data_IF_918623084749
#
_entry.id   IF_918623084749
#
_cell.length_a   1.000
_cell.length_b   1.000
_cell.length_c   1.000
_cell.angle_alpha   90.00
_cell.angle_beta   90.00
_cell.angle_gamma   90.00
#
_symmetry.space_group_name_H-M   'P 1'
#
loop_
_entity.id
_entity.type
_entity.pdbx_description
1 polymer ?
#
# COMPACT_ATOMS: atom_id res chain seq x y z
N UNK A 1 12.92 15.05 4.83
CA UNK A 1 12.20 15.42 4.12
C UNK A 1 10.48 14.85 5.45
N UNK A 2 9.76 13.78 5.04
CA UNK A 2 8.63 13.75 5.74
C UNK A 2 8.86 13.48 7.55
N UNK A 3 9.75 12.58 8.16
CA UNK A 3 10.56 12.71 9.37
C UNK A 3 10.63 14.15 10.15
N UNK A 4 11.23 14.96 9.13
CA UNK A 4 11.51 16.45 9.67
C UNK A 4 9.81 17.04 9.58
N UNK A 5 9.10 17.09 9.01
CA UNK A 5 7.96 17.55 9.00
C UNK A 5 7.05 17.21 10.11
N UNK A 6 7.12 15.72 10.68
CA UNK A 6 6.66 15.11 11.82
C UNK A 6 7.34 15.47 13.37
N UNK A 7 8.42 16.26 13.40
CA UNK A 7 9.72 16.70 14.09
C UNK A 7 8.70 18.33 14.20
N UNK A 8 8.60 18.63 13.56
CA UNK A 8 8.12 19.95 13.21
C UNK A 8 6.82 20.02 14.01
N UNK A 9 6.00 19.23 13.99
CA UNK A 9 4.31 18.80 13.92
C UNK A 9 4.36 19.21 15.69
N UNK A 10 5.58 17.71 15.71
CA UNK A 10 5.79 17.24 17.68
C UNK A 10 6.22 18.09 18.55
N UNK A 11 7.49 19.25 17.42
CA UNK A 11 7.74 20.48 18.74
C UNK A 11 6.41 21.34 18.72
N UNK A 12 5.63 21.78 17.97
CA UNK A 12 4.61 22.82 17.38
C UNK A 12 3.80 22.17 19.10
N UNK A 13 2.89 20.67 18.74
CA UNK A 13 2.17 20.18 19.70
C UNK A 13 3.52 20.33 21.23
N UNK A 14 3.65 20.13 21.50
CA UNK A 14 5.19 20.35 22.68
C UNK A 14 5.06 21.89 23.33
N UNK A 15 5.01 22.77 22.36
CA UNK A 15 5.00 23.90 23.34
C UNK A 15 3.27 24.63 23.49
N UNK A 16 2.39 23.88 23.48
CA UNK A 16 1.14 24.10 24.63
C UNK A 16 0.61 22.68 24.31
N UNK A 17 0.79 21.83 25.24
CA UNK A 17 0.18 20.73 25.01
C UNK A 17 -0.96 20.38 25.53
N UNK A 18 -2.07 21.41 26.30
CA UNK A 18 -3.11 21.78 26.85
C UNK A 18 -4.16 21.90 25.61
N UNK A 19 -3.91 22.60 24.56
CA UNK A 19 -4.51 23.16 23.79
C UNK A 19 -3.95 22.68 22.46
N UNK A 20 -3.06 21.77 22.30
CA UNK A 20 -2.88 21.01 21.14
C UNK A 20 -2.66 19.51 21.10
N UNK A 21 -3.47 19.53 19.98
CA UNK A 21 -3.47 17.69 19.65
C UNK A 21 -3.10 17.60 18.08
N UNK A 22 -2.25 16.26 18.27
CA UNK A 22 -1.63 15.90 17.43
C UNK A 22 -1.99 14.58 16.69
N UNK A 23 -2.49 14.16 15.60
CA UNK A 23 -2.57 12.82 15.08
C UNK A 23 -1.44 12.63 14.15
N UNK A 24 -0.56 11.80 14.00
CA UNK A 24 0.16 11.75 12.96
C UNK A 24 -0.12 10.17 12.45
N UNK A 25 -0.61 9.82 10.88
CA UNK A 25 -1.12 9.03 10.25
C UNK A 25 0.01 8.78 9.21
N UNK A 26 0.54 7.57 8.93
CA UNK A 26 1.49 7.26 7.74
C UNK A 26 1.19 5.79 7.44
N UNK A 27 -0.10 6.16 6.14
CA UNK A 27 0.06 5.66 4.92
C UNK A 27 0.55 4.36 4.86
N UNK A 28 0.43 3.41 4.32
CA UNK A 28 0.19 2.06 3.67
C UNK A 28 0.34 2.81 1.92
N UNK A 29 0.66 1.95 1.60
CA UNK A 29 0.12 2.48 -0.42
C UNK A 29 -1.51 2.46 -0.26
N UNK A 30 -1.33 3.31 -0.80
CA UNK A 30 -3.16 4.46 -0.47
C UNK A 30 -3.47 4.17 -2.05
N UNK A 31 -5.01 3.42 -2.34
CA UNK A 31 -5.28 2.75 -3.34
C UNK A 31 -6.33 3.57 -3.49
N UNK A 32 -7.08 3.83 -4.70
CA UNK A 32 -8.86 4.63 -4.73
C UNK A 32 -8.95 4.98 -6.08
N UNK A 33 -9.92 5.88 -6.06
CA UNK A 33 -10.23 6.41 -7.66
C UNK A 33 -9.41 7.48 -7.45
N UNK A 34 -8.60 7.71 -9.25
CA UNK A 34 -7.70 8.58 -8.92
C UNK A 34 -6.26 8.10 -8.94
N UNK A 35 -5.99 7.17 -8.10
CA UNK A 35 -4.67 6.54 -8.17
C UNK A 35 -4.23 6.27 -9.40
N UNK A 36 -2.83 6.75 -9.74
CA UNK A 36 -2.20 6.44 -11.17
C UNK A 36 -0.81 5.90 -10.63
N UNK A 37 -0.57 5.01 -9.84
CA UNK A 37 0.68 4.41 -8.85
C UNK A 37 0.49 2.72 -9.06
N UNK A 38 0.95 2.38 -8.00
CA UNK A 38 1.38 0.83 -8.19
C UNK A 38 -0.28 0.04 -8.54
N UNK A 39 -1.16 0.26 -7.56
CA UNK A 39 -2.49 -0.01 -7.91
C UNK A 39 -3.06 -0.35 -9.07
N UNK A 40 -2.96 1.06 -9.49
CA UNK A 40 -3.59 0.99 -11.24
C UNK A 40 -2.35 0.42 -12.00
N UNK A 41 -1.43 0.37 -12.04
CA UNK A 41 0.19 -0.30 -12.72
C UNK A 41 -0.36 -2.06 -12.86
N UNK A 42 -0.52 -2.24 -10.86
CA UNK A 42 -0.79 -3.70 -11.40
C UNK A 42 -1.97 -4.17 -11.83
N UNK A 43 -3.01 -3.49 -11.64
CA UNK A 43 -4.69 -3.72 -12.57
C UNK A 43 -4.19 -4.07 -14.09
N UNK A 44 -3.61 -2.85 -14.66
CA UNK A 44 -3.12 -3.16 -15.91
C UNK A 44 -2.59 -3.60 -16.27
N UNK A 45 -1.25 -3.98 -15.66
CA UNK A 45 -0.16 -5.34 -15.78
C UNK A 45 -1.33 -6.81 -15.87
N UNK A 46 -2.11 -7.07 -15.35
CA UNK A 46 -2.84 -7.80 -14.99
C UNK A 46 -4.04 -8.10 -15.92
N UNK A 47 -4.41 -7.25 -16.37
CA UNK A 47 -5.38 -7.06 -17.95
C UNK A 47 -5.16 -7.06 -18.93
N UNK A 48 -3.53 -6.30 -19.23
CA UNK A 48 -2.73 -6.54 -20.12
C UNK A 48 -2.74 -8.13 -20.46
N UNK A 49 -2.29 -9.21 -19.24
CA UNK A 49 -1.49 -10.42 -19.81
C UNK A 49 0.26 -10.03 -19.40
N UNK A 50 0.50 -8.94 -19.01
CA UNK A 50 1.87 -8.75 -18.72
C UNK A 50 2.32 -8.66 -17.63
N UNK A 51 1.72 -8.44 -16.15
CA UNK A 51 1.96 -9.45 -15.05
C UNK A 51 2.77 -10.45 -14.67
N UNK A 52 3.53 -11.17 -14.12
CA UNK A 52 4.13 -11.63 -13.92
C UNK A 52 4.51 -11.77 -12.08
N UNK A 53 4.61 -12.84 -11.64
CA UNK A 53 4.78 -12.88 -10.09
C UNK A 53 6.84 -12.90 -10.01
N UNK A 54 7.61 -11.58 -9.49
CA UNK A 54 8.88 -12.43 -9.22
C UNK A 54 9.37 -12.72 -8.20
N UNK A 55 9.75 -13.86 -8.71
CA UNK A 55 10.24 -14.97 -7.54
C UNK A 55 9.57 -15.24 -6.29
N UNK A 56 8.39 -14.86 -5.91
CA UNK A 56 7.33 -15.25 -5.36
C UNK A 56 6.33 -14.34 -5.37
N UNK A 57 5.30 -15.27 -4.22
CA UNK A 57 3.67 -14.50 -4.11
C UNK A 57 3.41 -14.17 -2.96
N UNK A 58 4.26 -14.73 -2.08
CA UNK A 58 4.06 -13.65 -0.61
C UNK A 58 4.38 -12.90 0.06
N UNK A 59 4.96 -12.01 -1.54
CA UNK A 59 5.50 -10.38 -1.13
C UNK A 59 3.89 -10.02 0.07
N UNK A 60 4.19 -9.37 0.75
CA UNK A 60 3.25 -8.75 1.98
C UNK A 60 3.70 -7.36 1.47
N UNK A 61 2.30 -6.80 1.15
CA UNK A 61 2.34 -5.45 0.63
C UNK A 61 1.13 -4.91 1.55
N UNK A 62 1.89 -4.08 2.64
CA UNK A 62 0.91 -3.19 3.42
C UNK A 62 0.33 -1.80 2.10
N UNK A 63 -1.41 -2.07 2.62
CA UNK A 63 -2.04 -0.88 2.05
C UNK A 63 -3.19 -0.73 2.59
N UNK A 64 -4.05 0.60 1.88
CA UNK A 64 -5.02 1.04 2.44
C UNK A 64 -6.48 1.55 1.54
N UNK A 65 -7.27 1.89 2.05
CA UNK A 65 -8.29 2.42 1.20
C UNK A 65 -8.36 3.34 0.94
N UNK A 66 -8.46 4.67 0.05
CA UNK A 66 -8.26 6.29 0.18
C UNK A 66 -9.73 6.68 1.03
N UNK A 67 -10.66 6.07 1.03
CA UNK A 67 -12.34 6.47 1.90
C UNK A 67 -12.01 5.65 3.34
N UNK A 68 -11.17 4.57 3.67
CA UNK A 68 -10.69 4.09 4.96
C UNK A 68 -9.73 4.92 5.54
N UNK A 69 -9.03 5.86 4.51
CA UNK A 69 -8.15 6.62 4.91
C UNK A 69 -8.45 7.75 5.64
N UNK A 70 -9.10 8.32 4.89
CA UNK A 70 -10.00 9.68 5.12
C UNK A 70 -11.32 9.30 6.18
N UNK A 71 -11.87 8.31 6.48
CA UNK A 71 -12.99 8.04 7.61
C UNK A 71 -12.13 7.99 8.63
N UNK A 72 -10.84 7.35 8.82
CA UNK A 72 -10.03 7.04 9.65
C UNK A 72 -9.57 8.27 10.00
N UNK A 73 -9.45 9.13 9.34
CA UNK A 73 -8.58 10.55 9.97
C UNK A 73 -9.63 11.44 10.12
N UNK A 74 -11.24 11.37 9.70
CA UNK A 74 -12.23 12.16 10.46
C UNK A 74 -12.70 11.25 11.75
N UNK A 75 -12.15 10.02 12.23
CA UNK A 75 -12.69 9.61 13.28
C UNK A 75 -11.65 9.75 13.94
N UNK A 76 -10.45 9.96 14.24
CA UNK A 76 -9.12 10.83 15.19
C UNK A 76 -9.81 12.10 15.59
N UNK A 77 -10.40 12.93 14.21
CA UNK A 77 -10.86 14.24 14.53
C UNK A 77 -11.48 14.49 16.04
N UNK A 78 -12.68 13.31 15.73
CA UNK A 78 -14.12 13.14 16.93
C UNK A 78 -13.36 12.46 18.20
N UNK A 79 -12.65 11.30 17.98
CA UNK A 79 -12.36 10.92 19.09
C UNK A 79 -10.63 10.88 19.29
N UNK A 80 -9.65 11.60 19.35
CA UNK A 80 -8.82 11.97 19.29
C UNK A 80 -8.78 11.87 21.29
N UNK A 81 -7.20 11.37 21.78
CA UNK A 81 -6.62 11.56 22.87
C UNK A 81 -5.91 12.59 22.88
N UNK A 82 -5.47 13.02 24.47
CA UNK A 82 -4.81 13.80 24.53
C UNK A 82 -3.16 13.50 24.09
N UNK A 83 -2.28 15.24 23.29
CA UNK A 83 -1.47 14.55 23.15
C UNK A 83 -0.66 13.97 21.62
N UNK A 84 0.09 13.46 21.49
CA UNK A 84 0.44 12.96 20.20
C UNK A 84 0.26 11.91 19.92
N UNK A 85 -0.79 11.10 18.76
CA UNK A 85 -1.02 10.32 18.54
C UNK A 85 -0.30 9.73 17.16
N UNK A 86 0.05 8.18 16.88
CA UNK A 86 1.06 7.95 15.55
C UNK A 86 0.42 6.74 15.43
N UNK A 87 -0.41 6.54 14.05
CA UNK A 87 -0.77 5.45 13.73
C UNK A 87 -0.48 5.23 11.97
N UNK A 88 -0.03 3.85 11.89
CA UNK A 88 0.35 3.28 10.79
C UNK A 88 -1.10 2.72 9.91
N UNK A 89 -1.31 3.27 8.75
CA UNK A 89 -2.58 3.15 8.47
C UNK A 89 -2.77 2.23 7.36
N UNK A 90 -2.78 1.10 7.33
CA UNK A 90 -3.35 -0.26 6.50
C UNK A 90 -4.54 -1.16 6.90
N UNK A 91 -4.46 -2.47 5.92
CA UNK A 91 -5.07 -3.09 6.25
C UNK A 91 -4.61 -3.99 7.28
N UNK A 92 -5.15 -4.77 8.25
CA UNK A 92 -4.63 -5.64 8.92
C UNK A 92 -5.71 -6.83 9.11
N UNK A 93 -5.13 -8.38 9.28
CA UNK A 93 -3.81 -8.12 8.65
C UNK A 93 -3.50 -8.10 7.24
N UNK A 94 -2.22 -7.36 7.07
CA UNK A 94 -1.42 -6.83 5.40
C UNK A 94 -1.71 -8.20 4.56
N UNK A 95 -2.03 -7.52 3.14
CA UNK A 95 -2.19 -8.54 2.55
C UNK A 95 -0.74 -8.95 1.52
N UNK A 96 -1.18 -10.54 1.14
CA UNK A 96 0.17 -10.84 -0.08
C UNK A 96 0.15 -10.17 -1.62
N UNK A 97 0.87 -9.81 -1.78
CA UNK A 97 0.95 -9.68 -3.71
C UNK A 97 -0.42 -10.62 -4.33
N UNK A 98 -0.17 -12.38 -3.58
CA UNK A 98 -1.16 -13.08 -4.51
C UNK A 98 -2.56 -12.59 -4.08
N UNK A 99 -2.48 -12.49 -2.77
CA UNK A 99 -4.17 -11.94 -2.31
C UNK A 99 -4.50 -10.60 -3.14
N UNK A 100 -3.99 -9.81 -3.29
CA UNK A 100 -4.27 -8.68 -4.02
C UNK A 100 -4.49 -9.03 -5.43
N UNK A 101 -3.78 -10.12 -5.83
CA UNK A 101 -3.95 -10.16 -7.46
C UNK A 101 -4.99 -10.91 -7.61
N UNK A 102 -5.28 -12.23 -6.58
CA UNK A 102 -6.35 -12.92 -6.66
C UNK A 102 -8.06 -11.77 -6.60
N UNK A 103 -8.01 -10.82 -5.59
CA UNK A 103 -9.28 -9.90 -5.36
C UNK A 103 -9.23 -9.56 -6.11
N UNK A 104 -8.32 -9.09 -7.18
CA UNK A 104 -8.56 -8.02 -8.85
C UNK A 104 -9.20 -8.99 -9.77
N UNK A 105 -8.71 -10.06 -9.50
CA UNK A 105 -9.13 -11.29 -10.57
C UNK A 105 -10.46 -11.21 -10.16
N UNK A 106 -11.07 -11.83 -9.38
CA UNK A 106 -12.07 -11.91 -8.57
C UNK A 106 -13.25 -10.88 -9.27
N UNK A 107 -12.58 -9.49 -8.43
CA UNK A 107 -13.48 -8.44 -8.75
C UNK A 107 -13.94 -8.24 -10.58
N UNK A 108 -12.57 -8.28 -11.16
CA UNK A 108 -12.99 -7.93 -12.54
C UNK A 108 -13.10 -9.22 -13.59
N UNK A 109 -13.56 -10.00 -12.65
CA UNK A 109 -13.61 -11.53 -13.95
C UNK A 109 -12.87 -12.33 -14.34
N UNK A 110 -11.58 -11.75 -14.31
CA UNK A 110 -10.24 -12.28 -14.89
C UNK A 110 -9.81 -13.65 -14.96
N UNK A 111 -9.69 -14.72 -15.44
CA UNK A 111 -9.44 -15.75 -15.19
C UNK A 111 -8.32 -16.22 -16.01
N UNK A 112 -7.62 -15.49 -16.16
CA UNK A 112 -5.89 -15.95 -16.51
C UNK A 112 -4.99 -16.27 -16.09
N UNK A 113 -4.43 -17.19 -15.72
CA UNK A 113 -3.29 -17.54 -15.33
C UNK A 113 -2.45 -16.33 -15.28
N UNK A 114 -1.70 -16.72 -13.91
CA UNK A 114 -0.29 -15.29 -13.67
C UNK A 114 1.26 -16.33 -13.56
N UNK A 115 2.33 -16.66 -14.28
CA UNK A 115 3.12 -17.28 -14.30
C UNK A 115 4.14 -16.54 -13.13
N UNK A 116 4.54 -17.37 -12.16
CA UNK A 116 5.64 -17.00 -11.52
C UNK A 116 6.94 -17.24 -11.98
N UNK A 117 7.97 -16.45 -12.68
CA UNK A 117 9.28 -16.32 -12.52
C UNK A 117 10.13 -16.42 -11.69
N UNK A 118 11.17 -17.43 -11.62
CA UNK A 118 12.15 -17.38 -10.40
C UNK A 118 13.13 -16.04 -10.62
N UNK A 119 13.36 -15.48 -9.83
CA UNK A 119 14.16 -14.68 -9.49
C UNK A 119 15.41 -14.55 -10.10
N UNK A 120 16.28 -15.52 -10.33
CA UNK A 120 17.19 -15.93 -10.72
C UNK A 120 17.32 -15.78 -12.46
N UNK A 121 16.47 -16.22 -12.93
CA UNK A 121 15.72 -15.57 -14.29
C UNK A 121 15.71 -14.62 -14.66
N UNK A 122 14.93 -14.05 -14.26
CA UNK A 122 14.17 -12.11 -14.26
C UNK A 122 15.26 -11.28 -13.91
N UNK A 123 16.15 -11.58 -13.26
CA UNK A 123 16.93 -10.30 -12.89
C UNK A 123 18.29 -9.95 -14.02
N UNK A 124 18.63 -11.01 -14.40
CA UNK A 124 19.95 -10.75 -15.74
C UNK A 124 18.96 -10.99 -17.07
N UNK A 125 17.71 -11.21 -17.19
CA UNK A 125 16.67 -10.09 -17.98
C UNK A 125 16.24 -8.86 -17.99
N UNK A 126 16.42 -8.77 -16.81
CA UNK A 126 15.61 -7.26 -16.74
C UNK A 126 17.09 -6.11 -16.41
N UNK A 127 18.25 -6.94 -16.32
CA UNK A 127 19.54 -6.05 -16.61
C UNK A 127 19.57 -5.54 -18.23
N UNK A 128 19.37 -6.90 -18.72
CA UNK A 128 19.62 -6.79 -20.41
C UNK A 128 18.88 -5.89 -20.95
N UNK A 129 17.30 -6.06 -20.80
CA UNK A 129 16.01 -5.33 -21.06
C UNK A 129 16.30 -3.57 -20.55
N UNK A 130 16.73 -3.30 -19.23
CA UNK A 130 17.09 -2.45 -18.95
C UNK A 130 18.41 -1.81 -19.54
N UNK A 131 19.14 -2.13 -20.11
CA UNK A 131 20.14 -1.47 -20.68
C UNK A 131 20.20 -1.13 -22.16
N UNK A 132 18.95 -1.83 -23.12
CA UNK A 132 18.53 -1.37 -24.12
C UNK A 132 17.26 -0.39 -24.25
N UNK A 133 17.47 0.07 -23.41
CA UNK A 133 16.88 1.52 -23.14
C UNK A 133 15.13 1.34 -23.63
N UNK A 134 14.60 -0.25 -23.13
CA UNK A 134 13.29 -0.03 -23.36
C UNK A 134 12.52 0.62 -22.80
N UNK A 135 11.43 1.25 -23.30
CA UNK A 135 10.59 2.52 -22.88
C UNK A 135 9.40 1.89 -21.45
N UNK A 136 9.71 0.22 -21.61
CA UNK A 136 8.53 -0.40 -20.05
C UNK A 136 9.31 -0.14 -19.13
N UNK A 137 10.50 0.65 -18.47
CA UNK A 137 10.80 0.39 -17.41
C UNK A 137 11.38 -0.28 -16.46
N UNK A 138 11.47 -1.63 -17.15
CA UNK A 138 12.14 -2.91 -16.42
C UNK A 138 13.25 -2.83 -16.29
N UNK A 139 13.89 -2.27 -14.74
CA UNK A 139 14.59 -2.67 -14.03
C UNK A 139 14.78 -3.65 -13.53
N UNK A 140 16.23 -3.78 -13.14
CA UNK A 140 16.77 -5.03 -11.69
C UNK A 140 16.16 -4.01 -10.13
N UNK A 141 16.12 -3.08 -10.01
CA UNK A 141 16.02 -2.52 -9.17
C UNK A 141 14.75 -2.09 -8.85
N UNK A 142 13.42 -2.11 -9.93
CA UNK A 142 12.62 -2.38 -9.80
C UNK A 142 11.54 -3.94 -9.37
N UNK A 143 12.48 -4.79 -9.96
CA UNK A 143 12.10 -6.45 -9.74
C UNK A 143 12.33 -6.69 -8.22
N UNK A 144 13.39 -5.77 -8.07
CA UNK A 144 13.83 -6.17 -6.44
C UNK A 144 12.37 -5.61 -5.58
N UNK A 145 12.06 -4.36 -5.76
CA UNK A 145 11.33 -3.70 -5.06
C UNK A 145 10.30 -4.59 -4.84
N UNK A 146 9.82 -5.10 -5.98
CA UNK A 146 8.64 -6.04 -5.92
C UNK A 146 8.54 -7.26 -4.81
N UNK A 147 9.62 -7.65 -5.08
CA UNK A 147 10.30 -8.94 -4.21
C UNK A 147 10.36 -8.93 -2.88
N UNK A 148 10.60 -7.10 -2.44
CA UNK A 148 10.53 -7.02 -0.85
C UNK A 148 9.29 -6.34 -0.58
N UNK A 149 8.97 -7.16 0.51
CA UNK A 149 7.48 -7.10 1.87
C UNK A 149 7.59 -5.86 2.50
N UNK A 150 6.79 -4.92 2.54
CA UNK A 150 6.68 -3.93 3.13
C UNK A 150 5.72 -3.97 4.42
N UNK A 151 6.15 -4.98 5.43
CA UNK A 151 5.13 -5.26 6.47
C UNK A 151 5.13 -4.15 7.41
N UNK A 152 3.98 -3.38 7.29
CA UNK A 152 3.78 -2.12 8.47
C UNK A 152 2.53 -2.83 9.51
N UNK A 153 2.65 -2.70 10.63
CA UNK A 153 1.92 -3.31 11.63
C UNK A 153 0.63 -1.88 11.46
N UNK A 154 -0.69 -2.25 11.63
CA UNK A 154 -1.51 -1.75 11.46
C UNK A 154 -2.24 -1.55 12.81
N UNK A 155 -1.88 -2.98 13.50
CA UNK A 155 -3.04 -3.16 14.94
C UNK A 155 -3.65 -2.12 16.06
N UNK A 156 -2.47 -0.84 16.29
CA UNK A 156 -2.74 0.33 16.78
C UNK A 156 -4.32 1.01 15.73
N UNK A 157 -4.10 1.07 14.63
CA UNK A 157 -5.28 1.38 13.94
C UNK A 157 -6.69 0.38 14.36
N UNK A 158 -6.41 -1.20 13.93
CA UNK A 158 -7.46 -1.70 14.53
C UNK A 158 -7.96 -1.83 16.24
N UNK A 159 -6.92 -1.57 16.89
CA UNK A 159 -7.41 -1.34 18.35
C UNK A 159 -8.25 0.16 18.96
N UNK A 160 -8.00 1.35 18.14
CA UNK A 160 -8.63 2.18 18.35
C UNK A 160 -9.91 1.90 18.06
N UNK A 161 -10.60 1.15 18.08
CA UNK A 161 -12.53 1.23 18.06
C UNK A 161 -12.55 1.95 16.70
N UNK A 162 -11.70 2.03 15.71
CA UNK A 162 -12.44 2.27 13.97
C UNK A 162 -12.73 1.20 13.75
N UNK A 163 -13.56 0.95 12.86
CA UNK A 163 -14.16 0.09 12.59
C UNK A 163 -14.61 -0.18 10.99
N UNK A 164 -13.65 -0.73 10.25
CA UNK A 164 -13.65 -0.70 8.79
C UNK A 164 -14.88 -0.84 7.90
N UNK A 165 -15.18 0.12 7.11
CA UNK A 165 -16.86 0.06 6.37
C UNK A 165 -16.35 -0.73 5.12
N UNK A 166 -15.12 -0.85 4.51
CA UNK A 166 -14.98 -1.52 3.07
C UNK A 166 -14.34 -3.11 3.88
N UNK A 167 -14.73 -3.75 4.06
CA UNK A 167 -13.54 -5.00 2.82
C UNK A 167 -12.35 -4.66 1.78
N UNK A 168 -11.76 -5.00 2.14
CA UNK A 168 -10.18 -5.14 0.83
C UNK A 168 -11.00 -5.63 -0.23
N UNK A 169 -12.18 -6.84 -0.59
CA UNK A 169 -12.41 -6.79 -1.82
C UNK A 169 -13.52 -5.95 -2.06
N UNK A 170 -14.78 -5.14 -1.13
CA UNK A 170 -15.41 -4.09 -1.69
C UNK A 170 -14.80 -2.70 -1.73
N UNK A 171 -13.50 -2.63 -1.13
CA UNK A 171 -12.35 -1.58 -1.65
C UNK A 171 -12.50 -1.49 -2.85
N UNK A 172 -11.60 -2.96 -3.28
CA UNK A 172 -11.21 -2.94 -4.95
C UNK A 172 -12.59 -2.61 -5.79
N UNK A 173 -13.67 -3.60 -5.55
CA UNK A 173 -15.07 -3.19 -6.36
C UNK A 173 -15.28 -1.94 -6.42
N UNK A 174 -15.31 -1.40 -5.05
CA UNK A 174 -15.35 0.36 -5.52
C UNK A 174 -14.71 1.01 -6.17
N UNK A 175 -13.44 1.10 -6.35
CA UNK A 175 -12.41 1.32 -6.88
C UNK A 175 -12.36 1.36 -8.67
#
# INVERSE_FOLDING_TARGET
SKLVAEKIHMIWQARNQAERQLTIVRPGVVFGKGENGNFTRLYWGIRGGKFIYPGRKDTVKACIYVKELVRFMLYRLEHHEQGVELYNCTFEPAYTIEQIVETMKKVTGLKKGIPLIPAWVLMPAAAVIGGLGAPMGICPARVKKLMISTNICGKKLSASGYKFHYSFEEAIADW
#
